data_IF_930279967813
#
_entry.id   IF_930279967813
#
_cell.length_a   1.000
_cell.length_b   1.000
_cell.length_c   1.000
_cell.angle_alpha   90.00
_cell.angle_beta   90.00
_cell.angle_gamma   90.00
#
_symmetry.space_group_name_H-M   'P 1'
#
loop_
_entity.id
_entity.type
_entity.pdbx_description
1 polymer ?
#
# COMPACT_ATOMS: atom_id res chain seq x y z
N UNK A 1 16.53 -21.81 5.20
CA UNK A 1 16.25 -23.14 4.01
C UNK A 1 15.01 -21.74 2.97
N UNK A 2 13.91 -22.41 4.29
CA UNK A 2 12.64 -22.54 3.12
C UNK A 2 12.50 -21.17 2.19
N UNK A 3 13.30 -19.70 2.64
CA UNK A 3 12.60 -18.63 2.38
C UNK A 3 13.35 -18.63 0.84
N UNK A 4 14.42 -19.54 0.96
CA UNK A 4 15.89 -19.64 -0.33
C UNK A 4 14.73 -20.55 -1.62
N UNK A 5 14.17 -21.98 -0.96
CA UNK A 5 13.66 -22.66 -1.45
C UNK A 5 11.92 -21.98 -2.23
N UNK A 6 11.47 -21.31 -1.57
CA UNK A 6 10.75 -20.11 -2.30
C UNK A 6 10.82 -19.67 -3.24
N UNK A 7 12.04 -18.91 -3.23
CA UNK A 7 12.43 -18.02 -4.42
C UNK A 7 12.62 -18.35 -5.82
N UNK A 8 13.65 -19.97 -5.33
CA UNK A 8 13.96 -20.96 -6.21
C UNK A 8 12.43 -21.36 -7.12
N UNK A 9 11.95 -21.67 -6.10
CA UNK A 9 9.96 -22.12 -6.85
C UNK A 9 9.53 -21.23 -7.31
N UNK A 10 9.07 -19.70 -6.80
CA UNK A 10 8.73 -19.11 -7.72
C UNK A 10 9.56 -18.51 -9.31
N UNK A 11 10.89 -18.58 -9.38
CA UNK A 11 11.71 -18.36 -10.47
C UNK A 11 11.25 -19.47 -11.22
N UNK A 12 10.89 -20.85 -11.14
CA UNK A 12 10.63 -21.59 -11.94
C UNK A 12 9.40 -21.41 -12.04
N UNK A 13 8.41 -21.10 -11.39
CA UNK A 13 7.28 -21.29 -11.51
C UNK A 13 6.83 -19.52 -12.67
N UNK A 14 7.63 -18.73 -12.78
CA UNK A 14 7.76 -17.55 -13.68
C UNK A 14 8.47 -17.74 -15.05
N UNK A 15 9.62 -18.62 -14.94
CA UNK A 15 10.08 -18.87 -16.25
C UNK A 15 9.84 -20.19 -16.69
N UNK A 16 9.31 -21.50 -16.06
CA UNK A 16 9.31 -22.62 -16.44
C UNK A 16 10.51 -23.48 -16.25
N UNK A 17 11.88 -23.24 -16.12
CA UNK A 17 13.31 -23.22 -16.48
C UNK A 17 13.80 -22.56 -15.35
N UNK A 18 15.02 -23.46 -14.38
CA UNK A 18 15.82 -22.65 -13.34
C UNK A 18 17.22 -22.25 -13.97
N UNK A 19 17.28 -21.21 -14.24
CA UNK A 19 19.19 -20.94 -14.35
C UNK A 19 20.60 -21.78 -13.88
N UNK A 20 21.35 -22.42 -14.32
CA UNK A 20 22.23 -23.67 -13.65
C UNK A 20 22.67 -22.91 -12.45
N UNK A 21 22.89 -21.86 -12.48
CA UNK A 21 23.08 -21.02 -11.26
C UNK A 21 22.63 -21.03 -10.17
N UNK A 22 21.07 -21.66 -10.36
CA UNK A 22 20.35 -21.82 -8.96
C UNK A 22 20.31 -23.49 -8.93
N UNK A 23 20.29 -23.97 -9.61
CA UNK A 23 20.60 -25.49 -9.74
C UNK A 23 21.34 -26.08 -8.65
N UNK A 24 22.62 -25.74 -8.80
CA UNK A 24 23.87 -26.02 -8.33
C UNK A 24 24.37 -25.49 -6.97
N UNK A 25 24.09 -24.43 -6.97
CA UNK A 25 24.23 -22.88 -5.92
C UNK A 25 23.74 -22.99 -4.65
N UNK A 26 23.60 -23.25 -3.77
CA UNK A 26 23.03 -23.56 -2.64
C UNK A 26 24.36 -22.68 -1.88
N UNK A 27 24.05 -21.31 -1.40
CA UNK A 27 25.00 -20.75 -0.59
C UNK A 27 26.19 -20.01 -1.30
N UNK A 28 25.60 -20.04 -2.98
CA UNK A 28 26.63 -19.03 -3.77
C UNK A 28 26.04 -18.15 -4.23
N UNK A 29 26.91 -17.11 -4.67
CA UNK A 29 26.14 -15.83 -5.12
C UNK A 29 25.01 -16.29 -7.07
N UNK A 30 24.18 -15.48 -6.95
CA UNK A 30 23.21 -15.42 -7.44
C UNK A 30 23.31 -13.97 -8.85
N UNK A 31 22.97 -14.05 -9.86
CA UNK A 31 22.64 -12.64 -10.51
C UNK A 31 21.78 -12.66 -9.94
N UNK A 32 21.60 -10.78 -9.70
CA UNK A 32 20.94 -10.16 -9.14
C UNK A 32 19.76 -9.60 -10.15
N UNK A 33 19.24 -10.21 -11.19
CA UNK A 33 18.39 -9.95 -12.15
C UNK A 33 17.59 -11.12 -12.76
N UNK A 34 17.35 -11.98 -11.70
CA UNK A 34 16.81 -13.27 -12.18
C UNK A 34 14.67 -12.71 -12.62
N UNK A 35 14.79 -11.97 -11.59
CA UNK A 35 13.13 -11.52 -11.49
C UNK A 35 12.88 -10.27 -11.97
N UNK A 36 13.78 -9.65 -12.46
CA UNK A 36 13.81 -8.25 -13.22
C UNK A 36 12.77 -7.94 -14.55
N UNK A 37 12.86 -9.23 -15.40
CA UNK A 37 12.51 -9.42 -16.59
C UNK A 37 11.16 -9.78 -16.83
N UNK A 38 10.61 -10.45 -15.25
CA UNK A 38 9.12 -10.67 -15.08
C UNK A 38 7.80 -9.74 -14.95
N UNK A 39 6.96 -9.89 -15.81
CA UNK A 39 5.77 -8.45 -15.63
C UNK A 39 5.16 -8.45 -14.14
N UNK A 40 5.97 -8.56 -13.55
CA UNK A 40 5.67 -7.91 -11.63
C UNK A 40 6.00 -6.36 -11.02
N UNK A 41 5.68 -6.33 -10.08
CA UNK A 41 5.94 -5.00 -9.62
C UNK A 41 7.25 -5.11 -8.94
N UNK A 42 8.40 -4.28 -9.45
CA UNK A 42 9.12 -3.65 -9.03
C UNK A 42 9.60 -4.33 -7.11
N UNK A 43 8.78 -3.64 -6.53
CA UNK A 43 9.11 -4.35 -5.66
C UNK A 43 9.01 -5.58 -4.95
N UNK A 44 8.07 -6.43 -5.67
CA UNK A 44 8.01 -8.09 -5.77
C UNK A 44 9.03 -8.87 -6.09
N UNK A 45 9.84 -8.05 -7.39
CA UNK A 45 10.69 -8.73 -8.18
C UNK A 45 12.21 -8.54 -7.11
N UNK A 46 12.33 -7.23 -6.41
CA UNK A 46 13.60 -6.98 -5.55
C UNK A 46 13.20 -8.08 -4.42
N UNK A 47 12.04 -8.06 -3.97
CA UNK A 47 11.94 -8.98 -2.76
C UNK A 47 11.86 -10.59 -3.06
N UNK A 48 11.83 -11.17 -4.30
CA UNK A 48 11.99 -12.40 -4.54
C UNK A 48 13.85 -12.75 -5.00
N UNK A 49 14.10 -11.58 -5.55
CA UNK A 49 15.54 -11.57 -5.43
C UNK A 49 16.39 -11.66 -4.45
N UNK A 50 15.93 -10.92 -3.36
CA UNK A 50 16.64 -10.74 -1.95
C UNK A 50 16.69 -12.47 -1.25
N UNK A 51 15.71 -13.14 -1.64
CA UNK A 51 15.64 -14.47 -1.07
C UNK A 51 16.74 -15.63 -1.79
N UNK A 52 17.39 -15.09 -2.61
CA UNK A 52 18.39 -15.93 -3.33
C UNK A 52 19.45 -15.58 -2.67
N UNK A 53 19.41 -14.84 -1.99
CA UNK A 53 21.30 -14.26 -1.32
C UNK A 53 21.70 -15.26 -0.88
N UNK A 54 23.02 -15.61 -0.78
CA UNK A 54 24.00 -16.55 -0.01
C UNK A 54 23.75 -16.99 1.48
N UNK A 55 23.83 -15.84 1.93
CA UNK A 55 23.65 -15.34 3.45
C UNK A 55 22.26 -15.92 3.78
N UNK A 56 21.97 -16.45 5.34
CA UNK A 56 20.87 -16.32 5.28
C UNK A 56 20.10 -15.30 5.93
N UNK A 57 21.28 -15.08 6.79
CA UNK A 57 20.36 -13.73 7.35
C UNK A 57 20.14 -12.28 6.81
N UNK A 58 20.41 -12.30 5.37
CA UNK A 58 20.59 -11.18 4.54
C UNK A 58 19.14 -11.27 3.94
N UNK A 59 18.67 -12.87 3.73
CA UNK A 59 17.62 -12.93 3.18
C UNK A 59 16.11 -12.54 3.91
N UNK A 60 15.37 -11.60 3.24
CA UNK A 60 13.70 -11.24 3.98
C UNK A 60 13.01 -12.06 4.79
N UNK A 61 12.39 -12.06 5.82
CA UNK A 61 11.94 -12.96 7.03
C UNK A 61 10.54 -13.26 5.14
N UNK A 62 9.95 -14.33 5.36
CA UNK A 62 8.35 -14.81 4.92
C UNK A 62 7.56 -14.23 4.90
N UNK A 63 7.31 -13.50 6.00
CA UNK A 63 5.71 -13.06 5.81
C UNK A 63 6.37 -11.29 5.94
N UNK A 64 7.26 -11.15 5.09
CA UNK A 64 7.32 -9.79 4.34
C UNK A 64 6.84 -10.24 2.90
N UNK A 65 7.75 -11.23 2.28
CA UNK A 65 7.19 -11.79 0.81
C UNK A 65 5.44 -11.94 0.96
N UNK A 66 5.35 -12.24 1.48
CA UNK A 66 3.71 -12.91 2.07
C UNK A 66 3.12 -11.50 1.91
N UNK A 67 3.01 -10.96 2.68
CA UNK A 67 2.05 -9.12 2.85
C UNK A 67 2.39 -8.66 2.08
N UNK A 68 3.81 -8.70 1.09
CA UNK A 68 3.74 -7.86 -0.41
C UNK A 68 3.21 -8.41 -1.28
N UNK A 69 2.97 -9.46 -1.55
CA UNK A 69 2.37 -10.34 -2.40
C UNK A 69 0.75 -10.24 -2.52
N UNK A 70 0.15 -10.17 -0.78
CA UNK A 70 -0.70 -9.70 -0.92
C UNK A 70 -1.61 -8.35 -1.29
N UNK A 71 -0.19 -7.81 -0.82
CA UNK A 71 -1.14 -6.34 -1.33
C UNK A 71 -1.16 -6.21 -2.90
N UNK A 72 -0.30 -7.06 -3.37
CA UNK A 72 -0.30 -6.74 -5.07
C UNK A 72 -1.34 -7.58 -5.60
N UNK A 73 -1.61 -8.53 -5.55
CA UNK A 73 -2.66 -9.50 -5.64
C UNK A 73 -4.26 -8.65 -5.61
N UNK A 74 -4.17 -7.88 -4.16
CA UNK A 74 -4.99 -6.72 -4.28
C UNK A 74 -5.11 -5.53 -4.99
N UNK A 75 -4.78 -5.49 -6.05
CA UNK A 75 -3.89 -4.48 -6.42
C UNK A 75 -5.77 -3.98 -6.96
N UNK A 76 -6.03 -2.40 -7.23
CA UNK A 76 -7.07 -2.34 -7.49
C UNK A 76 -8.45 -2.70 -7.05
N UNK A 77 -8.68 -3.36 -6.18
CA UNK A 77 -9.63 -4.41 -5.07
C UNK A 77 -10.15 -3.28 -4.38
N UNK A 78 -9.37 -2.72 -3.36
CA UNK A 78 -9.93 -1.72 -2.47
C UNK A 78 -10.73 -0.40 -2.99
N UNK A 79 -11.43 -0.43 -2.10
CA UNK A 79 -12.78 0.76 -1.76
C UNK A 79 -12.70 1.72 -0.55
N UNK A 80 -12.63 2.71 -0.36
CA UNK A 80 -13.06 3.20 0.24
C UNK A 80 -14.85 4.09 0.42
N UNK A 81 -15.27 3.88 1.30
CA UNK A 81 -16.88 4.40 1.87
C UNK A 81 -16.29 5.69 2.63
N UNK A 82 -16.85 7.26 1.88
CA UNK A 82 -16.17 7.67 2.56
C UNK A 82 -18.28 8.47 3.18
N UNK A 83 -18.19 8.78 4.15
CA UNK A 83 -19.26 9.31 4.00
C UNK A 83 -19.66 10.84 5.29
N UNK A 84 -19.68 11.87 4.60
CA UNK A 84 -20.02 13.13 4.90
C UNK A 84 -21.45 13.70 4.84
N UNK A 85 -22.18 14.08 5.93
CA UNK A 85 -23.24 14.91 6.24
C UNK A 85 -24.65 13.81 5.45
N UNK A 86 -24.02 12.54 6.29
CA UNK A 86 -25.24 11.25 5.42
C UNK A 86 -25.03 10.92 3.74
N UNK A 87 -24.56 11.56 3.66
CA UNK A 87 -23.93 11.17 1.84
C UNK A 87 -23.06 9.92 1.75
N UNK A 88 -23.01 8.96 1.12
CA UNK A 88 -22.12 8.06 1.17
C UNK A 88 -21.48 8.22 -0.58
N UNK A 89 -20.22 8.20 -0.78
CA UNK A 89 -19.08 8.55 -1.46
C UNK A 89 -17.90 7.49 -1.30
N UNK A 90 -17.98 6.75 -2.76
CA UNK A 90 -16.73 5.69 -2.73
C UNK A 90 -15.35 6.14 -3.78
N UNK A 91 -14.51 5.62 -2.71
CA UNK A 91 -13.03 6.32 -3.88
C UNK A 91 -12.22 4.54 -3.85
N UNK A 92 -12.12 4.58 -5.16
CA UNK A 92 -11.73 3.15 -5.65
C UNK A 92 -10.68 3.24 -6.80
N UNK A 93 -10.64 1.90 -7.33
CA UNK A 93 -10.11 2.21 -9.05
C UNK A 93 -10.40 2.71 -9.82
N UNK A 94 -11.90 3.28 -10.34
CA UNK A 94 -13.19 3.70 -11.39
C UNK A 94 -13.20 5.04 -10.69
N UNK A 95 -12.86 5.70 -9.52
CA UNK A 95 -12.60 6.99 -9.33
C UNK A 95 -11.67 7.25 -7.86
N UNK A 96 -10.38 7.44 -8.30
CA UNK A 96 -9.31 7.60 -7.60
C UNK A 96 -8.85 8.90 -7.12
N UNK A 97 -10.01 9.82 -6.91
CA UNK A 97 -8.85 11.10 -6.15
C UNK A 97 -10.70 11.91 -5.51
N UNK A 98 -10.75 12.44 -4.48
CA UNK A 98 -11.24 12.89 -3.76
C UNK A 98 -10.94 14.02 -3.27
N UNK A 99 -11.55 15.36 -3.10
CA UNK A 99 -11.01 16.52 -2.50
C UNK A 99 -12.74 17.17 -1.62
N UNK A 100 -12.05 16.93 0.10
CA UNK A 100 -12.80 17.30 1.05
C UNK A 100 -12.52 19.12 1.55
N UNK A 101 -13.59 19.45 1.88
CA UNK A 101 -12.70 20.94 1.80
C UNK A 101 -14.40 21.45 2.58
N UNK A 102 -13.90 22.19 3.86
CA UNK A 102 -14.65 23.34 4.22
C UNK A 102 -14.42 24.81 3.92
N UNK A 103 -15.18 25.87 3.39
CA UNK A 103 -14.54 27.08 3.27
C UNK A 103 -14.33 27.57 4.27
N UNK A 104 -13.14 28.27 4.22
CA UNK A 104 -12.00 28.92 4.96
C UNK A 104 -11.74 28.61 6.52
N UNK A 105 -11.48 26.53 6.04
CA UNK A 105 -11.32 26.26 7.28
C UNK A 105 -10.20 25.14 6.88
N UNK A 106 -10.18 24.70 6.16
CA UNK A 106 -9.49 23.53 5.08
C UNK A 106 -9.73 22.37 4.05
N UNK A 107 -8.81 22.06 3.34
CA UNK A 107 -9.14 21.12 2.21
C UNK A 107 -8.01 19.83 2.32
N UNK A 108 -8.83 19.11 2.24
CA UNK A 108 -7.66 17.65 1.98
C UNK A 108 -7.92 16.60 0.61
N UNK A 109 -6.85 16.46 -0.17
CA UNK A 109 -6.84 16.18 -1.02
C UNK A 109 -7.11 14.46 -0.86
N UNK A 110 -7.72 13.38 -1.14
CA UNK A 110 -6.93 11.90 -0.78
C UNK A 110 -6.87 11.16 -2.32
N UNK A 111 -5.99 10.42 -2.68
CA UNK A 111 -5.89 9.66 -4.09
C UNK A 111 -5.30 8.12 -3.66
N UNK A 112 -6.33 7.40 -4.18
CA UNK A 112 -5.83 5.78 -4.48
C UNK A 112 -4.54 4.90 -4.90
N UNK A 113 -4.17 5.37 -4.96
CA UNK A 113 -2.85 4.53 -5.99
C UNK A 113 -3.19 3.40 -6.61
N UNK A 114 -3.51 2.62 -6.35
CA UNK A 114 -3.73 1.16 -6.76
C UNK A 114 -3.74 -0.15 -5.77
N UNK A 115 -2.86 0.52 -4.28
CA UNK A 115 -2.82 -0.28 -3.39
C UNK A 115 -3.42 0.43 -1.87
N UNK A 116 -2.85 1.85 -1.92
CA UNK A 116 -3.41 2.59 -0.70
C UNK A 116 -3.99 4.01 -0.91
N UNK A 117 -4.68 4.26 0.12
CA UNK A 117 -5.26 5.29 0.21
C UNK A 117 -4.45 6.54 0.61
N UNK A 118 -4.09 7.71 0.19
CA UNK A 118 -2.62 8.27 0.53
C UNK A 118 -2.77 9.82 0.41
N UNK A 119 -3.16 10.86 1.45
CA UNK A 119 -3.16 11.93 1.06
C UNK A 119 -2.21 12.56 0.37
N UNK A 120 -2.80 13.51 -0.49
CA UNK A 120 -1.71 14.38 -1.35
C UNK A 120 -1.69 15.35 -0.99
N UNK A 121 -2.30 16.07 -0.46
CA UNK A 121 -2.68 17.38 0.13
C UNK A 121 -3.58 18.16 1.13
N UNK A 122 -3.29 18.42 2.05
CA UNK A 122 -3.61 19.38 3.62
C UNK A 122 -3.39 20.28 3.83
N UNK A 123 -4.21 20.85 4.11
CA UNK A 123 -4.35 23.03 4.11
C UNK A 123 -4.93 23.37 5.32
N UNK A 124 -4.86 24.06 6.21
CA UNK A 124 -5.81 24.76 7.12
C UNK A 124 -5.48 24.09 8.48
N UNK A 125 -6.89 23.76 8.85
CA UNK A 125 -6.89 22.82 10.13
C UNK A 125 -7.96 21.34 9.99
N UNK A 126 -6.93 20.55 9.91
CA UNK A 126 -7.34 19.06 9.19
C UNK A 126 -6.85 17.94 9.69
N UNK A 127 -7.26 17.09 10.34
CA UNK A 127 -7.26 16.17 11.58
C UNK A 127 -7.76 14.48 10.86
N UNK A 128 -6.31 13.62 11.04
CA UNK A 128 -7.18 12.26 10.85
C UNK A 128 -7.22 11.45 12.78
N UNK A 129 -8.51 11.24 12.91
CA UNK A 129 -8.38 10.77 14.22
C UNK A 129 -7.62 11.55 15.48
N UNK A 130 -8.42 13.06 15.10
CA UNK A 130 -7.81 14.06 16.44
C UNK A 130 -5.93 14.16 16.11
N UNK A 131 -5.42 13.93 15.48
CA UNK A 131 -4.02 13.61 15.21
C UNK A 131 -4.05 14.74 13.59
N UNK A 132 -2.83 15.74 14.15
CA UNK A 132 -2.79 16.64 12.95
C UNK A 132 -2.39 15.78 11.34
N UNK A 133 -2.80 16.11 10.17
CA UNK A 133 -2.07 15.21 9.35
C UNK A 133 -1.08 15.62 8.47
N UNK A 134 -0.21 14.23 8.24
CA UNK A 134 0.70 14.33 7.39
C UNK A 134 0.55 14.34 5.48
N UNK A 135 0.73 15.09 5.14
CA UNK A 135 1.08 15.16 3.15
C UNK A 135 1.92 13.22 3.52
N UNK A 136 1.40 12.90 2.11
CA UNK A 136 2.15 11.31 2.11
C UNK A 136 1.78 10.33 3.00
N UNK A 137 1.29 10.64 3.87
CA UNK A 137 0.52 9.22 4.74
C UNK A 137 -0.67 8.64 4.32
N UNK A 138 -0.63 7.72 4.56
CA UNK A 138 -1.83 6.41 4.35
C UNK A 138 -3.12 6.47 5.56
N UNK A 139 -3.81 6.80 4.86
CA UNK A 139 -5.45 6.29 5.28
C UNK A 139 -5.49 5.23 6.03
N UNK A 140 -5.62 5.43 7.50
CA UNK A 140 -5.55 4.09 8.38
C UNK A 140 -7.14 3.01 7.93
N UNK A 141 -7.76 1.76 8.09
CA UNK A 141 -8.52 1.33 7.34
C UNK A 141 -9.64 1.66 8.12
N UNK A 142 -9.69 2.26 9.59
CA UNK A 142 -10.91 3.09 9.91
C UNK A 142 -10.90 4.27 10.03
N UNK A 143 -11.45 5.50 9.90
CA UNK A 143 -10.70 6.80 10.88
C UNK A 143 -11.59 8.02 10.29
N UNK A 144 -11.79 8.50 11.52
CA UNK A 144 -12.43 10.14 10.87
C UNK A 144 -11.89 11.02 10.87
N UNK A 145 -11.94 11.94 9.62
CA UNK A 145 -11.29 12.96 9.27
C UNK A 145 -11.84 14.23 9.47
N UNK A 146 -11.38 15.03 10.30
CA UNK A 146 -11.97 16.34 10.87
C UNK A 146 -11.57 17.32 9.84
N UNK A 147 -12.39 18.63 9.70
CA UNK A 147 -11.95 19.70 9.39
C UNK A 147 -12.56 20.44 10.18
N UNK A 148 -11.69 21.19 10.85
CA UNK A 148 -12.34 22.41 11.84
C UNK A 148 -11.90 22.01 13.40
N UNK A 149 -11.17 23.07 14.06
CA UNK A 149 -10.47 22.59 15.45
C UNK A 149 -11.71 22.40 16.14
N UNK A 150 -10.87 22.63 17.56
CA UNK A 150 -12.12 22.02 18.81
C UNK A 150 -13.13 23.80 19.19
N UNK A 151 -12.06 24.76 18.81
CA UNK A 151 -13.10 26.33 19.07
C UNK A 151 -13.50 26.95 17.81
N UNK A 152 -13.56 26.25 16.93
CA UNK A 152 -14.80 26.46 15.98
C UNK A 152 -15.99 26.16 16.24
N UNK A 153 -17.32 27.16 15.35
CA UNK A 153 -18.80 26.44 15.45
C UNK A 153 -18.51 24.98 14.99
N UNK A 154 -20.15 24.58 15.24
CA UNK A 154 -20.26 23.46 14.35
C UNK A 154 -20.47 23.12 13.05
N UNK A 155 -20.86 24.91 12.86
CA UNK A 155 -21.18 24.60 11.49
C UNK A 155 -19.76 25.11 10.32
N UNK A 156 -18.92 25.22 11.00
CA UNK A 156 -17.32 25.31 10.45
C UNK A 156 -16.76 24.13 10.77
N UNK A 157 -16.93 23.23 11.21
CA UNK A 157 -16.57 21.88 10.99
C UNK A 157 -17.23 20.91 10.38
N UNK A 158 -16.08 19.81 9.71
CA UNK A 158 -17.14 18.81 9.34
C UNK A 158 -15.97 17.61 9.54
N UNK A 159 -17.01 16.41 9.78
CA UNK A 159 -16.57 15.12 10.05
C UNK A 159 -16.53 14.56 9.07
N UNK A 160 -15.82 13.81 8.83
CA UNK A 160 -15.70 12.40 7.68
C UNK A 160 -15.13 11.12 7.78
N UNK A 161 -16.29 10.41 8.01
CA UNK A 161 -15.82 9.06 7.75
C UNK A 161 -15.42 7.87 6.81
N UNK A 162 -14.27 7.60 7.24
CA UNK A 162 -13.37 6.68 6.14
C UNK A 162 -13.32 5.75 6.43
N UNK A 163 -14.23 4.33 6.32
CA UNK A 163 -14.20 2.99 6.09
C UNK A 163 -13.62 2.36 5.26
N UNK A 164 -12.67 1.51 4.77
CA UNK A 164 -11.96 0.56 3.92
C UNK A 164 -12.66 -0.64 3.84
N UNK A 165 -12.97 -0.81 2.44
CA UNK A 165 -13.23 -2.63 2.44
C UNK A 165 -12.07 -3.42 2.59
N UNK A 166 -12.35 -4.91 3.16
CA UNK A 166 -11.25 -6.23 2.90
C UNK A 166 -11.85 -7.24 2.31
N UNK A 167 -11.00 -6.25 0.77
CA UNK A 167 -10.93 -7.58 -0.06
C UNK A 167 -10.15 -8.76 0.22
N UNK A 168 -9.87 -9.23 1.12
CA UNK A 168 -8.74 -10.42 1.43
C UNK A 168 -10.04 -11.44 1.97
#
# INVERSE_FOLDING_TARGET
>A
IDVYAFGVTALFLANGTLPSEVLYAYGKPVPNNLFTSLPIANEIASLLQSSLVALPEDRPPIWSIKETLEKHILENRHQALITHKGNPTYLNKDRKKITLSVDRVGVVDVQYNGLDFIITRAEGEVFINNAPILVNSKIPTSCVLAIGNSQRSNQERSFITFDLSHPE
#
